data_IF_280767422117
#
_entry.id   IF_280767422117
#
_cell.length_a   1.000
_cell.length_b   1.000
_cell.length_c   1.000
_cell.angle_alpha   90.00
_cell.angle_beta   90.00
_cell.angle_gamma   90.00
#
_symmetry.space_group_name_H-M   'P 1'
#
loop_
_entity.id
_entity.type
_entity.pdbx_description
1 polymer ?
#
# COMPACT_ATOMS: atom_id res chain seq x y z
N UNK A 1 -15.63 11.67 -19.32
CA UNK A 1 -15.48 11.15 -18.68
C UNK A 1 -16.45 9.74 -18.02
N UNK A 2 -16.32 8.44 -19.12
CA UNK A 2 -17.73 7.70 -18.72
C UNK A 2 -17.31 6.56 -16.91
N UNK A 3 -18.54 6.09 -16.77
CA UNK A 3 -17.92 5.78 -15.51
C UNK A 3 -16.81 4.29 -16.04
N UNK A 4 -17.29 3.63 -17.09
CA UNK A 4 -16.18 2.51 -17.44
C UNK A 4 -14.39 3.73 -17.30
N UNK A 5 -14.58 4.53 -18.44
CA UNK A 5 -13.32 5.36 -18.50
C UNK A 5 -12.75 5.89 -16.88
N UNK A 6 -13.65 6.13 -16.11
CA UNK A 6 -13.01 6.43 -14.50
C UNK A 6 -12.53 4.92 -13.67
N UNK A 7 -13.16 3.88 -13.86
CA UNK A 7 -12.87 2.88 -13.26
C UNK A 7 -11.33 1.95 -13.89
N UNK A 8 -11.14 1.83 -15.27
CA UNK A 8 -9.69 2.23 -15.63
C UNK A 8 -8.99 2.56 -15.01
N UNK A 9 -9.28 4.28 -15.31
CA UNK A 9 -8.25 5.04 -15.04
C UNK A 9 -8.21 4.99 -13.56
N UNK A 10 -8.86 4.98 -12.29
CA UNK A 10 -8.48 4.21 -11.16
C UNK A 10 -7.52 3.39 -10.70
N UNK A 11 -8.07 1.81 -11.46
CA UNK A 11 -7.18 0.73 -11.64
C UNK A 11 -6.20 0.85 -12.03
N UNK A 12 -5.55 2.08 -12.85
CA UNK A 12 -4.12 1.43 -13.50
C UNK A 12 -2.79 3.21 -12.58
N UNK A 13 -3.55 3.90 -12.48
CA UNK A 13 -3.06 5.12 -11.95
C UNK A 13 -2.89 5.53 -9.93
N UNK A 14 -4.37 4.56 -9.25
CA UNK A 14 -4.35 4.65 -8.63
C UNK A 14 -4.23 3.17 -7.68
N UNK A 15 -3.44 3.61 -6.21
CA UNK A 15 -3.54 1.89 -5.53
C UNK A 15 -4.23 2.48 -4.38
N UNK A 16 -4.63 1.27 -3.85
CA UNK A 16 -4.93 1.35 -2.51
C UNK A 16 -4.34 0.48 -1.29
N UNK A 17 -4.37 0.76 -0.57
CA UNK A 17 -3.71 0.10 0.88
C UNK A 17 -4.95 0.73 2.43
N UNK A 18 -5.75 0.03 2.47
CA UNK A 18 -7.01 -0.44 3.53
C UNK A 18 -6.03 -0.89 4.96
N UNK A 19 -6.91 -0.39 5.75
CA UNK A 19 -7.03 -0.79 6.97
C UNK A 19 -6.94 -2.18 7.46
N UNK A 20 -7.99 -2.71 6.69
CA UNK A 20 -8.43 -3.88 6.54
C UNK A 20 -7.55 -4.32 5.28
N UNK A 21 -6.59 -5.32 5.26
CA UNK A 21 -5.84 -5.81 4.40
C UNK A 21 -6.16 -5.93 2.98
N UNK A 22 -7.38 -6.44 3.13
CA UNK A 22 -8.17 -6.79 1.81
C UNK A 22 -7.51 -7.86 0.88
N UNK A 23 -7.18 -9.32 1.59
CA UNK A 23 -6.42 -9.78 0.68
C UNK A 23 -7.40 -10.78 0.76
N UNK A 24 -7.00 -11.74 -0.46
CA UNK A 24 -7.97 -12.92 -0.97
C UNK A 24 -7.14 -14.03 -0.29
N UNK A 25 -7.91 -15.11 0.92
CA UNK A 25 -7.88 -15.68 1.74
C UNK A 25 -7.56 -17.22 1.03
N UNK A 26 -8.33 -17.28 0.23
CA UNK A 26 -7.87 -18.53 -0.75
C UNK A 26 -6.78 -18.41 -1.27
N UNK A 27 -5.86 -17.63 -1.96
CA UNK A 27 -4.95 -17.73 -2.53
C UNK A 27 -3.59 -17.06 -1.52
N UNK A 28 -2.30 -17.64 -1.97
CA UNK A 28 -0.96 -17.53 -1.29
C UNK A 28 -0.64 -15.68 -1.79
N UNK A 29 0.22 -15.75 -0.90
CA UNK A 29 0.71 -14.24 -0.91
C UNK A 29 1.23 -13.29 -2.64
N UNK A 30 1.94 -14.85 -3.13
CA UNK A 30 2.23 -13.87 -4.56
C UNK A 30 0.95 -13.52 -5.64
N UNK A 31 0.12 -14.35 -5.63
CA UNK A 31 -0.28 -14.52 -6.04
C UNK A 31 -1.84 -13.47 -6.01
N UNK A 32 -1.92 -13.24 -4.41
CA UNK A 32 -2.52 -11.61 -4.20
C UNK A 32 -1.69 -10.25 -4.51
N UNK A 33 -0.15 -10.61 -4.59
CA UNK A 33 0.78 -9.48 -4.60
C UNK A 33 0.61 -8.88 -6.74
N UNK A 34 0.39 -10.22 -7.17
CA UNK A 34 0.20 -10.22 -8.87
C UNK A 34 -1.32 -9.87 -9.17
N UNK A 35 -2.17 -9.93 -8.61
CA UNK A 35 -3.65 -10.34 -9.28
C UNK A 35 -4.46 -9.44 -9.69
N UNK A 36 -3.75 -7.66 -9.32
CA UNK A 36 -4.60 -7.11 -10.33
C UNK A 36 -3.87 -6.78 -11.67
N UNK A 37 -2.57 -7.40 -12.04
CA UNK A 37 -2.15 -7.19 -13.08
C UNK A 37 -2.69 -8.23 -13.78
N UNK A 38 -3.41 -9.01 -13.49
CA UNK A 38 -3.70 -10.50 -14.11
C UNK A 38 -5.37 -10.62 -14.78
N UNK A 39 -5.45 -9.93 -13.55
CA UNK A 39 -7.28 -9.22 -13.91
C UNK A 39 -7.08 -7.99 -14.92
N UNK A 40 -6.01 -7.52 -15.42
CA UNK A 40 -6.05 -6.42 -16.22
C UNK A 40 -5.34 -6.92 -17.48
N UNK A 41 -4.82 -8.19 -17.30
CA UNK A 41 -4.32 -8.90 -18.51
C UNK A 41 -2.74 -8.44 -19.37
N UNK A 42 -2.19 -7.78 -17.97
CA UNK A 42 -0.97 -7.18 -18.01
C UNK A 42 0.18 -8.02 -17.41
N UNK A 43 1.40 -7.60 -18.79
CA UNK A 43 2.20 -8.68 -17.83
C UNK A 43 3.05 -8.44 -16.65
N UNK A 44 3.27 -9.84 -15.96
CA UNK A 44 4.24 -9.15 -14.98
C UNK A 44 5.65 -8.40 -14.89
N UNK A 45 5.91 -7.79 -14.17
CA UNK A 45 7.74 -7.35 -14.26
C UNK A 45 7.98 -8.08 -12.95
N UNK A 46 8.85 -9.04 -13.42
CA UNK A 46 9.38 -9.82 -12.19
C UNK A 46 10.48 -8.91 -11.52
N UNK A 47 11.04 -8.49 -12.37
CA UNK A 47 12.56 -7.51 -11.56
C UNK A 47 11.59 -6.70 -10.59
N UNK A 48 10.65 -5.94 -10.94
CA UNK A 48 9.72 -5.05 -9.76
C UNK A 48 9.16 -5.70 -8.95
N UNK A 49 8.72 -6.89 -9.20
CA UNK A 49 8.39 -7.70 -8.34
C UNK A 49 9.18 -7.89 -7.50
N UNK A 50 10.49 -8.81 -7.44
CA UNK A 50 11.45 -9.39 -7.03
C UNK A 50 12.07 -8.07 -5.83
N UNK A 51 12.25 -6.85 -6.60
CA UNK A 51 12.75 -5.49 -5.93
C UNK A 51 11.47 -4.47 -4.53
N UNK A 52 10.54 -4.97 -5.40
CA UNK A 52 9.24 -4.68 -3.88
C UNK A 52 9.71 -5.73 -2.36
N UNK A 53 9.44 -7.24 -2.98
CA UNK A 53 9.05 -8.32 -2.07
C UNK A 53 10.25 -8.03 -1.34
N UNK A 54 11.63 -7.98 -1.56
CA UNK A 54 12.56 -7.78 -0.72
C UNK A 54 12.99 -6.50 -0.14
N UNK A 55 12.36 -5.46 -0.71
CA UNK A 55 12.09 -4.17 0.20
C UNK A 55 10.70 -4.15 1.40
N UNK A 56 10.05 -4.51 0.62
CA UNK A 56 8.89 -5.14 2.03
C UNK A 56 9.68 -6.02 3.38
N UNK A 57 10.37 -7.28 2.55
CA UNK A 57 10.93 -8.37 3.50
C UNK A 57 9.58 -9.53 3.82
N UNK A 58 9.21 -9.86 2.59
CA UNK A 58 8.32 -10.18 2.95
C UNK A 58 8.52 -11.69 1.21
N UNK A 59 9.85 -11.82 1.19
CA UNK A 59 10.08 -13.06 0.37
C UNK A 59 10.23 -14.52 0.84
N UNK A 60 10.00 -14.29 1.45
CA UNK A 60 10.19 -15.76 2.51
C UNK A 60 8.50 -16.23 2.81
N UNK A 61 7.97 -15.60 2.66
CA UNK A 61 5.69 -15.65 2.45
C UNK A 61 5.25 -15.87 1.16
N UNK A 62 5.99 -15.77 -0.07
CA UNK A 62 5.21 -15.57 -1.06
C UNK A 62 4.54 -16.77 -1.17
N UNK A 63 4.97 -18.22 -0.71
CA UNK A 63 3.82 -19.20 -1.09
C UNK A 63 3.02 -19.78 0.28
N UNK A 64 3.01 -18.50 1.27
CA UNK A 64 1.67 -18.80 2.68
C UNK A 64 0.63 -18.39 2.08
N UNK A 65 -0.47 -18.80 2.82
CA UNK A 65 -1.94 -18.06 2.65
C UNK A 65 -2.35 -16.71 4.07
N UNK A 66 -3.15 -15.77 3.28
CA UNK A 66 -2.99 -14.60 4.30
C UNK A 66 -3.19 -15.21 5.72
N UNK A 67 -3.95 -15.94 6.21
CA UNK A 67 -4.23 -16.61 7.33
C UNK A 67 -2.71 -17.18 8.26
N UNK A 68 -1.37 -17.75 7.80
CA UNK A 68 -0.36 -18.09 7.93
C UNK A 68 0.43 -16.70 8.57
N UNK A 69 0.15 -15.45 8.08
CA UNK A 69 0.64 -13.88 8.20
C UNK A 69 0.60 -13.32 9.16
N UNK A 70 0.87 -12.68 9.98
CA UNK A 70 0.32 -11.34 11.43
C UNK A 70 0.22 -10.13 9.95
N UNK A 71 -0.48 -9.63 11.07
CA UNK A 71 -1.38 -8.38 10.73
C UNK A 71 -0.50 -7.28 9.72
N UNK A 72 1.03 -7.24 10.54
CA UNK A 72 1.92 -6.70 9.83
C UNK A 72 2.51 -7.34 8.86
N UNK A 73 2.65 -8.19 8.47
CA UNK A 73 3.03 -9.03 6.86
C UNK A 73 1.83 -8.86 6.34
N UNK A 74 0.51 -8.81 6.30
CA UNK A 74 -0.42 -8.52 5.85
C UNK A 74 -0.77 -7.33 5.00
N UNK A 75 -0.28 -6.50 5.96
CA UNK A 75 -0.22 -5.13 5.12
C UNK A 75 0.99 -5.20 4.85
N UNK A 76 1.97 -5.23 4.32
CA UNK A 76 2.96 -5.55 3.24
C UNK A 76 2.73 -5.72 2.58
N UNK A 77 1.94 -7.24 2.39
CA UNK A 77 1.46 -8.22 1.31
C UNK A 77 0.57 -6.97 0.65
N UNK A 78 -0.40 -6.44 1.37
CA UNK A 78 -0.85 -4.93 0.95
C UNK A 78 -0.32 -3.73 -0.09
N UNK A 79 0.81 -3.74 0.80
CA UNK A 79 1.50 -2.34 0.02
C UNK A 79 1.92 -3.18 -1.23
N UNK A 80 2.33 -4.41 -0.97
CA UNK A 80 3.28 -5.20 -2.22
C UNK A 80 1.78 -4.96 -3.73
N UNK A 81 0.74 -5.31 -3.30
CA UNK A 81 -0.33 -5.50 -4.45
C UNK A 81 -0.44 -4.32 -4.76
N UNK A 82 -0.83 -3.09 -3.79
CA UNK A 82 -0.42 -1.82 -4.46
C UNK A 82 0.61 -1.14 -5.20
N UNK A 83 1.60 -1.52 -5.12
CA UNK A 83 2.95 -0.95 -5.70
C UNK A 83 3.39 -1.91 -7.49
N UNK A 84 2.45 -3.03 -7.43
CA UNK A 84 2.93 -3.76 -8.38
C UNK A 84 2.25 -3.24 -9.94
N UNK A 85 1.04 -2.55 -9.41
CA UNK A 85 0.61 -1.92 -10.89
C UNK A 85 1.22 -0.21 -11.12
N UNK A 86 2.32 0.23 -10.69
CA UNK A 86 3.17 1.42 -10.31
C UNK A 86 1.95 2.22 -10.71
N UNK A 87 1.43 2.73 -9.66
CA UNK A 87 0.34 3.49 -9.39
C UNK A 87 1.14 5.23 -9.87
N UNK A 88 0.01 6.36 -10.23
CA UNK A 88 0.66 7.40 -10.36
C UNK A 88 0.69 7.99 -8.59
N UNK A 89 0.15 7.79 -7.38
CA UNK A 89 -0.68 7.88 -6.44
C UNK A 89 -1.03 6.66 -5.77
N UNK A 90 -0.38 6.40 -4.46
CA UNK A 90 -1.15 5.32 -3.32
C UNK A 90 -1.29 6.08 -2.62
N UNK A 91 -2.86 5.68 -2.54
CA UNK A 91 -3.86 6.03 -0.64
C UNK A 91 -3.54 4.45 -0.46
N UNK A 92 -3.50 5.24 1.14
CA UNK A 92 -3.60 5.02 2.11
C UNK A 92 -4.24 4.93 3.50
N UNK A 93 -5.36 4.51 3.61
CA UNK A 93 -6.57 4.92 4.72
C UNK A 93 -6.54 4.53 5.88
N UNK A 94 -6.18 4.79 6.93
CA UNK A 94 -5.85 4.16 8.33
C UNK A 94 -4.71 2.71 8.40
N UNK A 95 -3.26 3.10 7.35
CA UNK A 95 -2.81 1.72 6.86
C UNK A 95 -2.20 1.07 7.91
N UNK A 96 -2.50 1.82 9.45
CA UNK A 96 -1.56 1.10 10.65
C UNK A 96 -2.90 0.76 12.11
N UNK A 97 -4.06 1.05 11.40
CA UNK A 97 -5.22 0.99 12.14
C UNK A 97 -5.22 -0.26 13.37
N UNK A 98 -5.03 -1.45 12.68
CA UNK A 98 -5.04 -2.67 13.27
C UNK A 98 -4.00 -3.41 13.61
N UNK A 99 -2.87 -2.00 13.92
CA UNK A 99 -1.92 -2.78 14.28
C UNK A 99 -1.07 -2.44 15.72
N UNK A 100 -0.61 -3.14 16.35
CA UNK A 100 0.14 -1.85 17.78
C UNK A 100 1.51 -1.06 17.26
N UNK A 101 1.91 -0.38 17.64
CA UNK A 101 2.83 0.86 17.84
C UNK A 101 4.05 0.61 17.33
N UNK A 102 5.02 -0.81 17.81
CA UNK A 102 5.80 -0.74 17.14
C UNK A 102 5.63 -1.42 15.48
N UNK A 103 5.20 -2.08 15.75
CA UNK A 103 4.47 -2.91 14.39
C UNK A 103 4.02 -2.05 13.07
N UNK A 104 3.30 -0.76 13.78
CA UNK A 104 2.90 0.25 12.89
C UNK A 104 4.08 1.13 12.47
N UNK A 105 4.83 1.70 13.52
CA UNK A 105 6.42 1.86 12.63
C UNK A 105 7.62 1.52 12.00
N UNK A 106 7.34 0.11 11.53
CA UNK A 106 7.86 -0.93 11.01
C UNK A 106 7.42 -0.56 9.72
N UNK A 107 6.01 -1.05 9.27
CA UNK A 107 5.42 -0.78 8.09
C UNK A 107 5.29 0.26 7.67
N UNK A 108 5.42 1.75 8.17
CA UNK A 108 5.18 3.04 7.45
C UNK A 108 7.04 3.32 7.20
N UNK A 109 7.61 2.50 8.22
CA UNK A 109 8.85 2.84 7.67
C UNK A 109 9.56 2.59 6.41
N UNK A 110 8.72 1.48 5.99
CA UNK A 110 9.16 0.41 4.73
C UNK A 110 8.49 1.09 3.83
N UNK A 111 7.32 1.19 3.94
CA UNK A 111 6.36 2.12 3.34
C UNK A 111 7.44 3.65 2.07
N UNK A 112 7.83 4.33 3.91
CA UNK A 112 8.62 5.51 2.89
C UNK A 112 9.92 4.86 2.34
N UNK A 113 10.09 3.99 2.86
CA UNK A 113 11.26 2.97 2.07
C UNK A 113 11.22 2.97 0.29
N UNK A 114 9.75 2.38 0.22
CA UNK A 114 9.09 2.07 -0.95
C UNK A 114 9.10 3.47 -1.75
N UNK A 115 8.21 4.31 -1.05
CA UNK A 115 7.89 5.81 -1.59
C UNK A 115 9.15 6.14 -2.15
N UNK A 116 10.07 6.40 -1.58
CA UNK A 116 12.04 7.01 -2.32
C UNK A 116 12.05 6.01 -3.22
N UNK A 117 12.64 4.62 -2.84
CA UNK A 117 13.05 3.71 -3.91
C UNK A 117 12.35 3.67 -5.15
N UNK A 118 10.68 3.49 -5.43
CA UNK A 118 10.24 3.50 -6.64
C UNK A 118 9.28 4.82 -6.71
N UNK A 119 10.03 5.64 -6.65
CA UNK A 119 9.56 7.11 -6.84
C UNK A 119 7.98 7.79 -6.75
N UNK A 120 7.31 6.85 -5.85
CA UNK A 120 5.95 6.88 -5.40
C UNK A 120 5.48 8.07 -4.86
N UNK A 121 4.59 8.98 -5.26
CA UNK A 121 3.80 9.86 -4.49
C UNK A 121 2.98 8.52 -3.42
N UNK A 122 2.61 9.34 -2.19
CA UNK A 122 1.85 8.38 -1.11
C UNK A 122 1.00 9.32 -0.16
N UNK A 123 -0.21 9.28 -0.54
CA UNK A 123 -0.81 9.78 0.79
C UNK A 123 -1.42 9.42 1.45
N UNK A 124 -1.03 9.34 3.04
CA UNK A 124 -1.41 8.87 3.83
C UNK A 124 -2.87 9.39 5.14
N UNK A 125 -3.56 8.87 5.36
CA UNK A 125 -4.73 9.72 5.98
C UNK A 125 -4.80 8.69 7.09
N UNK A 126 -4.61 9.33 8.12
CA UNK A 126 -4.59 8.92 9.72
C UNK A 126 -5.13 9.64 10.74
N UNK A 127 -5.37 9.39 11.91
CA UNK A 127 -5.50 10.19 13.07
C UNK A 127 -4.34 10.17 14.38
N UNK A 128 -3.29 9.05 13.93
CA UNK A 128 -2.33 8.92 14.66
C UNK A 128 -0.94 9.94 14.46
N UNK A 129 -0.86 11.02 15.25
CA UNK A 129 0.50 12.02 15.24
C UNK A 129 1.82 10.97 15.04
N UNK A 130 2.36 10.20 15.75
CA UNK A 130 3.23 9.43 15.30
C UNK A 130 3.66 9.27 14.13
N UNK A 131 2.44 8.89 13.34
CA UNK A 131 2.88 8.23 11.60
C UNK A 131 2.88 9.49 10.65
N UNK A 132 1.75 10.91 10.91
CA UNK A 132 1.55 11.87 10.49
C UNK A 132 3.47 12.64 10.50
N UNK A 133 4.14 12.60 11.50
CA UNK A 133 4.81 13.17 12.02
C UNK A 133 6.33 12.35 10.99
N UNK A 134 5.83 11.30 10.20
CA UNK A 134 6.60 10.92 9.41
C UNK A 134 6.57 10.94 7.77
N UNK A 135 6.00 11.79 7.64
CA UNK A 135 5.46 12.38 6.34
C UNK A 135 6.52 13.48 6.28
N UNK A 136 7.04 13.79 4.59
CA UNK A 136 7.12 15.33 4.17
C UNK A 136 6.56 16.23 4.27
N UNK A 137 5.01 16.38 4.10
CA UNK A 137 4.07 17.10 4.82
C UNK A 137 3.19 16.90 5.30
N UNK A 138 2.26 17.33 6.45
CA UNK A 138 1.11 17.22 6.84
C UNK A 138 0.05 18.52 6.31
N UNK A 139 -1.39 17.56 6.24
CA UNK A 139 -2.01 18.20 6.32
C UNK A 139 -3.00 18.26 6.95
N UNK A 140 -4.04 19.18 7.48
CA UNK A 140 -4.87 18.75 8.47
C UNK A 140 -6.50 19.47 7.55
N UNK A 141 -7.56 18.20 8.09
CA UNK A 141 -8.23 18.68 7.50
C UNK A 141 -9.50 18.53 8.52
N UNK A 142 -10.08 19.94 8.50
CA UNK A 142 -11.24 20.34 9.52
C UNK A 142 -12.42 20.78 8.97
N UNK A 143 -13.74 20.43 9.19
CA UNK A 143 -15.04 21.16 8.43
C UNK A 143 -15.02 21.03 6.88
N UNK A 144 -14.24 20.48 6.14
CA UNK A 144 -14.19 20.09 4.74
C UNK A 144 -12.64 21.40 4.33
N UNK A 145 -12.19 21.61 5.19
CA UNK A 145 -11.34 22.70 4.11
C UNK A 145 -9.67 21.93 4.82
N UNK A 146 -9.12 22.46 4.16
CA UNK A 146 -7.56 22.31 3.81
C UNK A 146 -6.43 23.10 4.39
N UNK A 147 -5.77 22.36 5.51
CA UNK A 147 -4.81 23.49 6.06
C UNK A 147 -3.31 22.81 5.85
N UNK A 148 -2.39 23.55 5.73
CA UNK A 148 -0.86 23.31 6.10
C UNK A 148 -0.90 23.00 7.51
N UNK A 149 -0.33 21.88 7.93
CA UNK A 149 0.44 21.91 9.40
C UNK A 149 1.59 22.38 9.10
N UNK A 150 2.48 23.33 10.01
CA UNK A 150 3.31 23.41 10.12
C UNK A 150 3.94 22.23 11.25
N UNK A 151 5.37 21.81 10.22
CA UNK A 151 6.15 20.87 10.81
C UNK A 151 6.89 20.87 12.10
#
# INVERSE_FOLDING_TARGET
MTEDERTIFRRRNIGFVFQQYNLIPVINVYENIVLPLRLDGAEIDEKLLEDIVRTLKIGEKLENLPEELSGGQQQRVAIARALMVKPAVLLCDEPTGNLDSVTSMEVISLLKTCAARFHQTVIVVTHQEAIAQMADRILRVEDGKLYNAEV
#
